data_IF_345053867252
#
_entry.id   IF_345053867252
#
_cell.length_a   1.000
_cell.length_b   1.000
_cell.length_c   1.000
_cell.angle_alpha   90.00
_cell.angle_beta   90.00
_cell.angle_gamma   90.00
#
_symmetry.space_group_name_H-M   'P 1'
#
loop_
_entity.id
_entity.type
_entity.pdbx_description
1 polymer ?
#
# COMPACT_ATOMS: atom_id res chain seq x y z
N UNK A 1 -14.10 -1.09 15.32
CA UNK A 1 -12.40 -0.85 14.91
C UNK A 1 -11.67 -1.68 14.61
N UNK A 2 -10.71 -2.45 15.23
CA UNK A 2 -9.69 -3.14 14.79
C UNK A 2 -9.85 -3.86 13.47
N UNK A 3 -11.31 -4.72 13.64
CA UNK A 3 -11.91 -5.72 12.74
C UNK A 3 -11.96 -4.67 11.05
N UNK A 4 -12.47 -3.42 11.30
CA UNK A 4 -12.79 -2.55 9.76
C UNK A 4 -10.95 -2.13 9.19
N UNK A 5 -10.32 -1.91 10.31
CA UNK A 5 -8.63 -1.54 10.25
C UNK A 5 -7.88 -3.22 8.83
N UNK A 6 -8.65 -4.15 9.64
CA UNK A 6 -7.60 -5.22 9.10
C UNK A 6 -8.34 -5.43 7.69
N UNK A 7 -9.78 -5.09 7.54
CA UNK A 7 -10.77 -5.53 6.42
C UNK A 7 -10.21 -4.41 5.66
N UNK A 8 -9.68 -3.29 5.85
CA UNK A 8 -9.33 -2.49 4.50
C UNK A 8 -8.09 -2.62 4.63
N UNK A 9 -7.35 -2.83 5.47
CA UNK A 9 -5.61 -3.15 4.92
C UNK A 9 -5.75 -4.64 4.01
N UNK A 10 -6.70 -5.25 4.33
CA UNK A 10 -6.60 -6.71 3.47
C UNK A 10 -6.64 -6.53 1.88
N UNK A 11 -7.52 -5.40 2.11
CA UNK A 11 -8.47 -5.20 0.35
C UNK A 11 -7.50 -3.96 -0.28
N UNK A 12 -6.93 -3.34 0.38
CA UNK A 12 -5.82 -2.70 -0.17
C UNK A 12 -4.74 -3.03 -0.57
N UNK A 13 -4.03 -3.91 0.59
CA UNK A 13 -2.75 -5.69 -0.03
C UNK A 13 -3.51 -5.82 -1.21
N UNK A 14 -4.68 -6.55 -1.27
CA UNK A 14 -4.92 -7.32 -2.60
C UNK A 14 -4.62 -6.35 -3.58
N UNK A 15 -5.56 -5.44 -3.80
CA UNK A 15 -5.66 -4.49 -4.84
C UNK A 15 -3.73 -3.64 -5.48
N UNK A 16 -3.41 -3.21 -4.08
CA UNK A 16 -2.10 -2.84 -4.37
C UNK A 16 -0.91 -3.97 -5.14
N UNK A 17 -1.00 -5.13 -4.73
CA UNK A 17 -0.83 -6.80 -5.35
C UNK A 17 -0.73 -6.71 -6.81
N UNK A 18 -2.10 -6.72 -6.79
CA UNK A 18 -2.69 -6.88 -8.28
C UNK A 18 -2.25 -5.70 -9.23
N UNK A 19 -1.97 -4.69 -8.67
CA UNK A 19 -1.52 -3.48 -9.40
C UNK A 19 -0.01 -3.81 -9.57
N UNK A 20 0.78 -3.88 -8.90
CA UNK A 20 2.28 -3.98 -8.92
C UNK A 20 2.32 -5.16 -9.27
N UNK A 21 1.94 -6.56 -9.53
CA UNK A 21 1.97 -7.26 -10.60
C UNK A 21 1.65 -6.91 -12.59
N UNK A 22 0.94 -6.47 -12.46
CA UNK A 22 0.52 -5.37 -13.63
C UNK A 22 1.84 -4.79 -14.06
N UNK A 23 2.11 -3.78 -13.31
CA UNK A 23 3.04 -2.58 -13.61
C UNK A 23 4.41 -3.65 -13.87
N UNK A 24 4.90 -4.60 -13.02
CA UNK A 24 5.91 -5.38 -13.53
C UNK A 24 6.21 -6.34 -15.06
N UNK A 25 4.58 -6.54 -15.35
CA UNK A 25 4.62 -7.35 -16.59
C UNK A 25 4.32 -6.45 -17.68
N UNK A 26 3.88 -4.71 -17.65
CA UNK A 26 3.59 -4.00 -18.76
C UNK A 26 4.91 -3.07 -18.49
N UNK A 27 5.61 -2.71 -17.77
CA UNK A 27 6.68 -2.02 -17.65
C UNK A 27 8.39 -2.50 -18.34
N UNK A 28 9.40 -1.88 -18.82
CA UNK A 28 10.45 -2.29 -18.77
C UNK A 28 11.39 -2.65 -17.68
N UNK A 29 12.03 -3.71 -18.12
CA UNK A 29 12.76 -4.26 -17.14
C UNK A 29 13.35 -3.39 -15.95
N UNK A 30 13.93 -2.48 -17.06
CA UNK A 30 15.04 -1.06 -15.99
C UNK A 30 13.84 -0.34 -15.39
N UNK A 31 12.48 0.03 -15.36
CA UNK A 31 11.51 0.44 -14.52
C UNK A 31 11.03 -0.02 -13.11
N UNK A 32 11.12 1.22 -12.64
CA UNK A 32 10.88 1.16 -11.15
C UNK A 32 9.54 1.42 -11.07
N UNK A 33 8.67 1.81 -12.41
CA UNK A 33 7.27 1.75 -11.47
C UNK A 33 6.18 1.00 -11.18
N UNK A 34 6.86 -0.48 -11.03
CA UNK A 34 5.61 -0.86 -9.94
C UNK A 34 6.19 -0.97 -8.62
N UNK A 35 6.89 -0.26 -7.84
CA UNK A 35 6.79 0.63 -6.71
C UNK A 35 6.05 1.85 -5.95
N UNK A 36 5.46 2.10 -8.04
CA UNK A 36 4.57 3.70 -7.06
C UNK A 36 3.50 3.40 -6.30
N UNK A 37 3.01 2.47 -6.64
CA UNK A 37 1.47 2.60 -5.66
C UNK A 37 1.39 2.36 -4.62
N UNK A 38 2.84 1.59 -3.62
CA UNK A 38 3.82 1.17 -2.84
C UNK A 38 3.54 2.91 -2.07
N UNK A 39 4.91 3.26 -2.65
CA UNK A 39 4.83 4.83 -2.62
C UNK A 39 3.90 5.50 -2.01
N UNK A 40 2.90 5.99 -3.27
CA UNK A 40 1.80 6.42 -2.64
C UNK A 40 0.78 6.03 -1.28
N UNK A 41 0.51 4.78 -1.04
CA UNK A 41 0.16 4.46 -0.07
C UNK A 41 1.07 4.83 1.39
N UNK A 42 2.62 4.77 0.92
CA UNK A 42 2.96 5.16 2.27
C UNK A 42 2.88 6.65 2.10
N UNK A 43 2.90 7.84 1.72
CA UNK A 43 3.13 8.94 1.56
C UNK A 43 1.31 9.18 2.40
N UNK A 44 0.18 8.94 1.64
CA UNK A 44 -0.90 8.83 1.96
C UNK A 44 -1.52 8.54 3.22
N UNK A 45 -0.57 7.02 3.46
CA UNK A 45 -0.63 6.72 4.91
C UNK A 45 0.04 7.49 6.17
N UNK A 46 1.06 8.40 5.87
CA UNK A 46 1.29 9.40 7.00
C UNK A 46 0.93 10.72 6.75
N UNK A 47 -0.05 11.14 5.99
CA UNK A 47 -0.57 11.91 5.30
C UNK A 47 -2.14 11.49 7.15
N UNK A 48 -2.51 10.61 6.60
CA UNK A 48 -3.76 9.77 7.32
C UNK A 48 -3.23 10.20 8.70
N UNK A 49 -2.32 9.44 9.24
CA UNK A 49 -1.71 9.49 10.61
C UNK A 49 -1.11 11.03 11.24
N UNK A 50 -1.17 11.61 10.15
CA UNK A 50 -0.90 13.61 10.63
C UNK A 50 -1.95 14.14 10.72
N UNK A 51 -3.06 14.12 9.71
CA UNK A 51 -4.45 14.48 10.30
C UNK A 51 -5.43 13.71 11.69
N UNK A 52 -4.65 12.72 11.84
CA UNK A 52 -5.55 12.23 12.35
C UNK A 52 -5.25 12.58 13.93
N UNK A 53 -3.90 13.13 14.56
CA UNK A 53 -3.00 14.16 15.61
C UNK A 53 -3.74 15.00 15.96
N UNK A 54 -4.41 15.61 15.12
CA UNK A 54 -4.44 17.04 14.86
C UNK A 54 -6.07 17.08 14.15
N UNK A 55 -6.81 16.25 13.53
CA UNK A 55 -8.29 16.45 13.25
C UNK A 55 -9.11 15.67 14.06
N UNK A 56 -10.00 16.80 14.33
CA UNK A 56 -11.77 15.69 15.55
C UNK A 56 -11.56 14.13 14.57
N UNK A 57 -11.92 13.51 15.40
CA UNK A 57 -12.37 12.15 15.09
C UNK A 57 -13.20 11.90 14.02
N UNK A 58 -12.69 11.55 12.92
CA UNK A 58 -13.73 11.43 11.72
C UNK A 58 -14.08 9.36 11.42
N UNK A 59 -14.94 9.29 11.46
CA UNK A 59 -15.06 8.02 11.28
C UNK A 59 -15.60 7.85 9.77
N UNK A 60 -14.87 6.76 8.77
CA UNK A 60 -14.93 6.44 7.73
C UNK A 60 -14.84 5.06 7.41
N UNK A 61 -16.16 4.35 7.26
CA UNK A 61 -16.41 2.74 6.73
C UNK A 61 -15.97 1.74 8.45
N UNK A 62 -16.13 2.51 9.64
CA UNK A 62 -15.81 2.23 11.01
C UNK A 62 -14.28 1.85 10.91
N UNK A 63 -13.41 2.74 10.41
CA UNK A 63 -12.17 3.55 11.19
C UNK A 63 -11.91 5.06 10.90
N UNK A 64 -11.36 5.45 12.05
CA UNK A 64 -10.79 6.96 11.69
C UNK A 64 -9.86 7.09 10.88
N UNK A 65 -9.50 8.52 10.50
CA UNK A 65 -8.39 8.34 9.86
C UNK A 65 -7.14 7.75 9.99
N UNK A 66 -6.38 7.51 11.42
CA UNK A 66 -5.66 6.90 12.08
C UNK A 66 -5.62 5.23 11.61
N UNK A 67 -6.40 4.63 11.76
CA UNK A 67 -6.97 3.51 11.10
C UNK A 67 -6.76 3.22 9.72
N UNK A 68 -7.40 4.14 8.82
CA UNK A 68 -6.73 4.34 7.31
C UNK A 68 -5.45 4.48 7.20
N UNK A 69 -4.78 5.30 7.79
CA UNK A 69 -3.04 5.19 8.02
C UNK A 69 -2.39 4.08 7.92
N UNK A 70 -2.74 3.34 8.95
CA UNK A 70 -2.22 2.14 9.76
C UNK A 70 -2.83 1.29 8.58
N UNK A 71 -3.71 1.20 7.89
CA UNK A 71 -4.06 0.00 6.65
C UNK A 71 -3.59 0.62 5.36
N UNK A 72 -2.94 1.71 4.99
CA UNK A 72 -2.65 2.19 4.13
C UNK A 72 -0.89 1.78 4.04
N UNK A 73 -0.16 2.23 5.24
CA UNK A 73 1.18 1.70 5.74
C UNK A 73 1.18 0.37 5.79
N UNK A 74 0.50 -0.23 6.27
CA UNK A 74 0.55 -2.17 5.95
C UNK A 74 0.29 -2.38 4.89
N UNK A 75 -0.44 -2.00 4.03
CA UNK A 75 -0.48 -2.43 2.73
C UNK A 75 0.61 -1.95 1.54
N UNK A 76 1.05 -0.90 2.07
CA UNK A 76 2.60 -0.50 1.34
C UNK A 76 3.54 -1.54 2.03
N UNK A 77 3.58 -1.70 3.11
CA UNK A 77 4.82 -2.66 3.35
C UNK A 77 4.95 -4.17 2.96
N UNK A 78 3.62 -4.80 2.74
CA UNK A 78 3.54 -6.07 2.28
C UNK A 78 3.68 -5.64 0.61
N UNK A 79 2.77 -5.20 -0.07
CA UNK A 79 3.12 -4.44 -0.88
C UNK A 79 4.64 -4.45 -1.25
N UNK A 80 5.67 -4.03 -0.82
CA UNK A 80 7.07 -3.51 -0.78
C UNK A 80 7.49 -4.69 -1.21
N UNK A 81 7.50 -5.56 0.12
CA UNK A 81 8.15 -7.15 0.34
C UNK A 81 7.72 -7.74 -1.27
N UNK A 82 6.76 -7.97 -1.39
CA UNK A 82 6.24 -8.78 -2.78
C UNK A 82 6.49 -8.33 -3.78
N UNK A 83 6.51 -7.14 -4.12
CA UNK A 83 7.19 -6.46 -5.55
C UNK A 83 8.27 -6.36 -5.19
N UNK A 84 9.75 -6.54 -4.48
CA UNK A 84 10.81 -6.79 -4.41
C UNK A 84 11.55 -8.33 -4.83
N UNK A 85 10.10 -9.05 -3.85
CA UNK A 85 10.50 -10.73 -4.89
C UNK A 85 10.45 -10.66 -6.02
N UNK A 86 9.43 -10.62 -6.57
CA UNK A 86 8.77 -10.39 -8.05
C UNK A 86 10.19 -10.10 -9.09
N UNK A 87 10.42 -8.77 -8.68
CA UNK A 87 11.27 -8.18 -9.48
C UNK A 87 12.69 -8.81 -9.22
N UNK A 88 12.86 -8.99 -8.19
CA UNK A 88 14.29 -9.93 -8.04
C UNK A 88 14.64 -10.95 -8.78
N UNK A 89 13.15 -12.22 -9.32
CA UNK A 89 13.39 -12.92 -9.96
C UNK A 89 13.07 -12.72 -11.44
N UNK A 90 12.43 -11.78 -11.43
CA UNK A 90 12.57 -11.29 -13.20
C UNK A 90 13.84 -10.86 -13.94
N UNK A 91 14.76 -10.13 -12.51
CA UNK A 91 15.91 -9.41 -12.61
C UNK A 91 17.18 -10.66 -12.51
N UNK A 92 17.03 -11.87 -12.27
CA UNK A 92 18.01 -12.69 -12.08
C UNK A 92 18.58 -13.81 -13.46
N UNK A 93 17.50 -13.74 -14.21
CA UNK A 93 17.98 -14.00 -15.95
C UNK A 93 18.03 -13.48 -17.15
N UNK A 94 18.90 -12.33 -16.36
CA UNK A 94 20.00 -11.18 -17.47
C UNK A 94 21.42 -11.57 -17.27
#
# INVERSE_FOLDING_TARGET
>A
MILAVFTIGGILTIVTLLANVLLVKMTAKESRSCYYPNIFLVIVGLLLLGVASIAPKVDILGAGFGGWGIAALFSAAIGFIITSIIDAYQNVTA
#
